data_IF_166202891924
#
_entry.id   IF_166202891924
#
_cell.length_a   1.000
_cell.length_b   1.000
_cell.length_c   1.000
_cell.angle_alpha   90.00
_cell.angle_beta   90.00
_cell.angle_gamma   90.00
#
_symmetry.space_group_name_H-M   'P 1'
#
loop_
_entity.id
_entity.type
_entity.pdbx_description
1 polymer ?
#
# COMPACT_ATOMS: atom_id res chain seq x y z
N UNK A 1 5.87 17.60 -4.07
CA UNK A 1 7.07 16.53 -3.72
C UNK A 1 6.42 15.44 -3.04
N UNK A 2 6.90 14.47 -4.05
CA UNK A 2 6.81 12.92 -3.75
C UNK A 2 8.14 12.29 -2.99
N UNK A 3 7.86 12.09 -1.58
CA UNK A 3 8.69 11.83 -0.71
C UNK A 3 8.93 10.12 -0.76
N UNK A 4 9.29 9.53 0.02
CA UNK A 4 9.99 7.86 -0.31
C UNK A 4 8.15 7.01 -0.10
N UNK A 5 8.10 6.00 -0.72
CA UNK A 5 7.34 5.59 -0.36
C UNK A 5 7.60 4.43 0.87
N UNK A 6 6.58 4.33 1.82
CA UNK A 6 6.73 3.55 2.90
C UNK A 6 5.91 2.31 2.78
N UNK A 7 6.11 0.95 2.93
CA UNK A 7 6.03 -0.03 2.16
C UNK A 7 6.02 -0.87 3.69
N UNK A 8 4.99 -1.97 4.39
CA UNK A 8 5.02 -1.88 5.59
C UNK A 8 4.05 -3.32 5.21
N UNK A 9 4.86 -4.91 5.19
CA UNK A 9 4.46 -6.03 5.02
C UNK A 9 3.23 -6.67 6.07
N UNK A 10 2.27 -6.76 5.96
CA UNK A 10 1.00 -7.43 7.30
C UNK A 10 0.78 -8.31 7.69
N UNK A 11 0.14 -9.00 8.65
CA UNK A 11 0.02 -10.02 8.97
C UNK A 11 -2.15 -9.75 8.78
N UNK A 12 -2.54 -10.88 8.39
CA UNK A 12 -4.18 -10.81 8.92
C UNK A 12 -4.14 -11.48 10.13
N UNK A 13 -3.53 -12.29 10.83
CA UNK A 13 -3.91 -12.82 12.01
C UNK A 13 -2.07 -12.54 12.00
N UNK A 14 -2.12 -12.05 13.48
CA UNK A 14 -2.74 -11.38 14.39
C UNK A 14 -2.73 -9.88 13.39
N UNK A 15 -4.45 -9.21 13.08
CA UNK A 15 -4.95 -8.41 12.47
C UNK A 15 -3.94 -6.62 11.97
N UNK A 16 -3.37 -6.79 10.99
CA UNK A 16 -2.90 -5.38 10.56
C UNK A 16 -0.94 -5.17 11.54
N UNK A 17 -0.91 -6.37 12.36
CA UNK A 17 0.66 -6.45 13.05
C UNK A 17 1.81 -6.38 11.45
N UNK A 18 2.77 -6.32 11.83
CA UNK A 18 4.10 -6.46 10.96
C UNK A 18 4.49 -7.96 10.75
N UNK A 19 4.81 -7.76 9.55
CA UNK A 19 5.05 -9.27 9.01
C UNK A 19 6.37 -9.34 9.85
N UNK A 20 7.23 -10.71 10.16
CA UNK A 20 8.33 -10.98 10.49
C UNK A 20 9.09 -10.66 8.76
N UNK A 21 10.58 -9.84 9.12
CA UNK A 21 11.63 -10.50 8.33
C UNK A 21 11.41 -11.02 7.51
N UNK A 22 11.77 -11.15 6.05
CA UNK A 22 11.53 -12.09 5.13
C UNK A 22 10.15 -12.82 4.71
N UNK A 23 9.36 -12.55 6.11
CA UNK A 23 7.66 -13.10 5.49
C UNK A 23 7.11 -12.07 4.72
N UNK A 24 6.49 -13.11 3.83
CA UNK A 24 5.87 -12.41 2.21
C UNK A 24 4.72 -11.21 2.49
N UNK A 25 4.06 -11.71 3.76
CA UNK A 25 3.10 -10.79 4.45
C UNK A 25 1.19 -11.69 4.09
N UNK A 26 0.11 -11.50 4.67
CA UNK A 26 -0.66 -11.55 4.06
C UNK A 26 -1.53 -10.31 3.14
N UNK A 27 -1.32 -9.24 3.58
CA UNK A 27 -1.23 -7.68 2.89
C UNK A 27 0.41 -6.87 3.01
N UNK A 28 -0.08 -5.58 2.22
CA UNK A 28 0.93 -5.03 1.86
C UNK A 28 0.45 -3.28 1.83
N UNK A 29 0.56 -2.58 3.16
CA UNK A 29 0.36 -1.22 3.10
C UNK A 29 1.36 -0.72 2.36
N UNK A 30 1.24 0.54 1.12
CA UNK A 30 1.93 1.62 0.66
C UNK A 30 1.41 2.63 1.24
N UNK A 31 2.40 3.38 1.66
CA UNK A 31 2.10 5.01 1.96
C UNK A 31 2.98 5.89 1.41
N UNK A 32 2.68 7.31 0.66
CA UNK A 32 3.72 8.29 0.60
C UNK A 32 3.23 9.44 1.81
N UNK A 33 3.25 8.97 2.67
CA UNK A 33 2.71 10.18 3.62
C UNK A 33 1.63 11.12 3.98
N UNK A 34 1.32 10.84 2.69
CA UNK A 34 -0.38 11.50 2.84
C UNK A 34 -1.71 11.03 2.31
N UNK A 35 -1.23 9.52 2.03
CA UNK A 35 -2.49 9.13 1.39
C UNK A 35 -1.64 7.34 1.69
N UNK A 36 -2.86 6.13 1.45
CA UNK A 36 -2.33 4.52 2.15
C UNK A 36 -3.26 3.70 1.17
N UNK A 37 -3.28 3.27 0.62
CA UNK A 37 -3.15 1.72 -0.50
C UNK A 37 -2.71 0.28 0.42
N UNK A 38 -3.72 -0.47 0.52
CA UNK A 38 -3.31 -1.55 0.26
C UNK A 38 -3.34 -2.42 -0.68
N UNK A 39 -2.71 -3.42 -0.39
CA UNK A 39 -2.36 -4.28 -1.58
C UNK A 39 -2.05 -6.13 -1.65
N UNK A 40 -2.66 -7.12 -1.85
CA UNK A 40 -2.20 -8.30 -1.81
C UNK A 40 -0.67 -8.44 -2.11
N UNK A 41 0.26 -9.11 -1.36
CA UNK A 41 1.87 -9.51 -1.94
C UNK A 41 2.00 -9.51 -3.29
N UNK A 42 1.05 -10.25 -4.37
CA UNK A 42 0.99 -10.30 -5.72
C UNK A 42 0.58 -9.21 -6.36
N UNK A 43 -0.09 -8.62 -6.08
CA UNK A 43 -0.35 -6.95 -6.41
C UNK A 43 0.82 -6.14 -6.36
N UNK A 44 1.44 -6.35 -5.11
CA UNK A 44 2.43 -5.13 -5.04
C UNK A 44 3.61 -5.43 -5.34
N UNK A 45 3.78 -6.86 -5.82
CA UNK A 45 5.03 -7.60 -6.66
C UNK A 45 5.04 -7.41 -7.94
N UNK A 46 3.96 -7.52 -8.41
CA UNK A 46 3.58 -7.09 -10.20
C UNK A 46 3.43 -5.50 -10.05
N UNK A 47 3.00 -4.30 -9.59
CA UNK A 47 3.83 -3.21 -9.35
C UNK A 47 4.84 -2.23 -9.38
N UNK A 48 5.12 -1.73 -10.78
CA UNK A 48 6.17 -0.87 -10.21
C UNK A 48 5.47 0.16 -9.48
N UNK A 49 6.50 0.88 -8.98
CA UNK A 49 6.88 2.27 -7.96
C UNK A 49 6.31 3.78 -8.69
N UNK A 50 5.59 3.78 -9.95
CA UNK A 50 5.30 4.40 -10.54
C UNK A 50 3.89 4.20 -11.01
N UNK A 51 3.33 3.07 -10.93
CA UNK A 51 1.87 2.43 -10.92
C UNK A 51 1.37 2.92 -9.31
N UNK A 52 1.98 2.18 -8.33
CA UNK A 52 1.90 2.45 -6.99
C UNK A 52 1.43 3.98 -6.91
N UNK A 53 2.75 4.90 -7.58
CA UNK A 53 2.34 6.41 -6.83
C UNK A 53 0.67 6.98 -7.55
N UNK A 54 0.83 6.18 -9.01
CA UNK A 54 -0.85 6.51 -9.75
C UNK A 54 -1.82 6.10 -8.98
N UNK A 55 -1.90 4.93 -8.22
CA UNK A 55 -2.88 4.29 -7.55
C UNK A 55 -3.09 5.39 -6.19
N UNK A 56 -1.60 5.59 -5.69
CA UNK A 56 -1.81 6.57 -4.66
C UNK A 56 -2.48 7.99 -4.84
N UNK A 57 -2.66 8.50 -6.17
CA UNK A 57 -2.75 9.74 -6.76
C UNK A 57 -4.05 9.52 -6.65
N UNK A 58 -4.81 8.62 -7.13
CA UNK A 58 -6.24 7.86 -7.68
C UNK A 58 -6.96 7.88 -6.40
N UNK A 59 -6.66 7.12 -5.12
CA UNK A 59 -7.37 7.29 -3.76
C UNK A 59 -7.98 8.64 -3.80
N UNK A 60 -7.35 9.65 -3.85
CA UNK A 60 -7.40 10.99 -3.60
C UNK A 60 -8.63 11.42 -4.47
N UNK A 61 -9.11 11.11 -5.39
CA UNK A 61 -10.01 11.39 -6.69
C UNK A 61 -11.16 10.12 -6.26
N UNK A 62 -11.07 9.34 -6.05
CA UNK A 62 -12.05 8.59 -5.56
C UNK A 62 -13.36 8.63 -4.44
N UNK A 63 -12.68 9.62 -3.46
CA UNK A 63 -13.44 10.24 -2.47
C UNK A 63 -13.60 11.47 -2.59
N UNK A 64 -13.59 12.38 -3.93
CA UNK A 64 -14.33 13.29 -4.49
C UNK A 64 -16.02 12.99 -4.69
N UNK A 65 -15.95 11.70 -5.23
CA UNK A 65 -17.21 10.91 -5.96
C UNK A 65 -17.91 10.22 -5.32
N UNK A 66 -17.84 9.92 -4.13
CA UNK A 66 -19.12 9.44 -3.21
C UNK A 66 -19.36 10.40 -2.55
N UNK A 67 -20.57 11.05 -2.55
CA UNK A 67 -21.18 12.16 -2.16
C UNK A 67 -22.44 10.73 -1.51
#
# INVERSE_FOLDING_TARGET
MTGPLDVTRLLQNPLGHPAPDGARGDIVRVSDGTRTIYLTPQEYEDSSEQQLRYRLAAEGWGRASAG
#
